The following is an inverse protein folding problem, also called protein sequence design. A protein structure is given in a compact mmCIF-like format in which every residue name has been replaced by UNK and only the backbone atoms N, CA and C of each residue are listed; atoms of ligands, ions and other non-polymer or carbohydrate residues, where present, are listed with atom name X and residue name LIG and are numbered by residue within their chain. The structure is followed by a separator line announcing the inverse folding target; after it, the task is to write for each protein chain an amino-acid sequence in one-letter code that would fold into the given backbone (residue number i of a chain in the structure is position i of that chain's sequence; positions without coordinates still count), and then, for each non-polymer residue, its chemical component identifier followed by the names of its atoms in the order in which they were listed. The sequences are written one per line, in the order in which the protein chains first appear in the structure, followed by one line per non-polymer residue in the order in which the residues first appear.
data_IF_769616252447
#
_entry.id   IF_769616252447
#
_cell.length_a   1.000
_cell.length_b   1.000
_cell.length_c   1.000
_cell.angle_alpha   90.00
_cell.angle_beta   90.00
_cell.angle_gamma   90.00
#
_symmetry.space_group_name_H-M   'P 1'
#
loop_
_entity.id
_entity.type
_entity.pdbx_description
1 polymer ?
#
# COMPACT_ATOMS: atom_id res chain seq x y z
N UNK A 1 -29.89 -12.89 -37.09
CA UNK A 1 -28.73 -12.97 -35.80
C UNK A 1 -27.62 -12.40 -35.81
N UNK A 2 -27.58 -11.37 -34.87
CA UNK A 2 -26.49 -10.41 -35.17
C UNK A 2 -25.57 -10.55 -33.96
N UNK A 3 -24.32 -11.04 -34.36
CA UNK A 3 -23.51 -11.69 -33.13
C UNK A 3 -22.63 -10.17 -33.34
N UNK A 4 -23.02 -9.77 -32.02
CA UNK A 4 -22.22 -8.57 -31.48
C UNK A 4 -20.74 -9.38 -31.17
N UNK A 5 -20.08 -8.39 -31.15
CA UNK A 5 -18.41 -8.30 -31.36
C UNK A 5 -18.09 -8.16 -29.93
N UNK A 6 -17.23 -9.23 -29.67
CA UNK A 6 -16.38 -9.54 -28.03
C UNK A 6 -15.61 -7.87 -28.45
N UNK A 7 -16.08 -6.68 -27.36
CA UNK A 7 -15.26 -5.53 -27.07
C UNK A 7 -14.33 -6.05 -25.76
N UNK A 8 -13.16 -6.46 -25.72
CA UNK A 8 -12.19 -6.85 -25.01
C UNK A 8 -11.69 -5.57 -24.48
N UNK A 9 -12.48 -5.16 -23.41
CA UNK A 9 -11.82 -3.97 -22.22
C UNK A 9 -10.66 -4.48 -21.43
N UNK A 10 -9.37 -4.01 -21.86
CA UNK A 10 -8.42 -3.85 -21.25
C UNK A 10 -8.37 -3.32 -20.49
N UNK A 11 -9.29 -3.43 -19.32
CA UNK A 11 -9.08 -2.98 -17.74
C UNK A 11 -8.06 -2.58 -17.14
N UNK A 12 -7.93 -1.19 -17.16
CA UNK A 12 -6.72 -0.30 -16.50
C UNK A 12 -7.35 -0.69 -14.70
N UNK A 13 -7.48 -2.01 -14.22
CA UNK A 13 -7.93 -2.18 -12.92
C UNK A 13 -6.84 -1.97 -12.27
N UNK A 14 -6.80 -0.67 -11.09
CA UNK A 14 -5.96 -0.62 -10.18
C UNK A 14 -5.79 -2.30 -9.60
N UNK A 15 -4.47 -2.72 -9.65
CA UNK A 15 -4.78 -4.09 -8.97
C UNK A 15 -4.56 -3.75 -7.36
N UNK A 16 -5.69 -3.96 -6.91
CA UNK A 16 -5.58 -3.88 -5.39
C UNK A 16 -5.07 -5.39 -5.28
N UNK A 17 -3.78 -5.70 -4.92
CA UNK A 17 -3.04 -6.83 -4.86
C UNK A 17 -3.07 -7.00 -3.38
N UNK A 18 -3.63 -8.35 -2.61
CA UNK A 18 -2.96 -8.72 -0.86
C UNK A 18 -1.76 -9.05 -1.14
N UNK A 19 -1.38 -8.35 0.31
CA UNK A 19 0.33 -8.16 0.59
C UNK A 19 0.08 -8.27 1.65
N UNK A 20 1.84 -9.11 2.29
CA UNK A 20 1.91 -9.73 3.56
C UNK A 20 2.48 -8.29 3.98
N UNK A 21 2.81 -7.87 5.18
CA UNK A 21 3.64 -6.94 5.77
C UNK A 21 4.65 -7.39 6.40
N UNK A 22 5.37 -6.74 6.25
CA UNK A 22 7.06 -7.35 6.46
C UNK A 22 7.42 -7.20 7.67
N UNK A 23 6.38 -6.80 8.46
CA UNK A 23 6.62 -5.96 9.90
C UNK A 23 5.58 -6.88 11.08
N UNK A 24 4.76 -7.60 10.59
CA UNK A 24 3.91 -7.92 11.04
C UNK A 24 3.09 -9.36 10.81
N UNK A 25 4.02 -9.20 9.26
CA UNK A 25 3.19 -10.57 9.03
C UNK A 25 1.56 -10.65 8.25
N UNK A 26 0.68 -9.86 8.67
CA UNK A 26 -0.13 -9.39 8.15
C UNK A 26 -0.91 -8.90 6.94
N UNK A 27 -1.57 -9.72 6.18
CA UNK A 27 -2.32 -9.61 4.90
C UNK A 27 -3.13 -8.41 5.07
N UNK A 28 -2.76 -7.98 3.97
CA UNK A 28 -3.61 -6.01 3.64
C UNK A 28 -3.85 -5.73 2.65
N UNK A 29 -4.61 -5.48 1.58
CA UNK A 29 -4.88 -4.54 0.55
C UNK A 29 -3.66 -3.51 0.14
N UNK A 30 -2.62 -3.33 -1.06
CA UNK A 30 -2.02 -2.52 -1.83
C UNK A 30 -3.01 -2.33 -2.69
N UNK A 31 -3.41 -0.91 -2.60
CA UNK A 31 -4.02 -0.54 -3.94
C UNK A 31 -3.33 0.06 -4.87
N UNK A 32 -1.72 0.00 -4.84
CA UNK A 32 -1.02 0.85 -5.99
C UNK A 32 -1.10 2.00 -5.97
N UNK A 33 0.00 2.41 -6.97
CA UNK A 33 0.32 3.84 -7.39
C UNK A 33 -1.56 4.81 -7.57
N UNK A 34 -2.18 4.47 -8.06
CA UNK A 34 -3.31 5.15 -8.14
C UNK A 34 -4.30 5.62 -6.95
N UNK A 35 -4.12 4.59 -5.67
CA UNK A 35 -5.03 4.73 -4.95
C UNK A 35 -4.39 3.91 -3.39
N UNK A 36 -3.05 3.66 -3.34
CA UNK A 36 -2.83 3.34 -1.97
C UNK A 36 -2.38 4.41 -0.85
N UNK A 37 -3.14 3.70 0.41
CA UNK A 37 -3.41 4.62 1.47
C UNK A 37 -2.32 4.67 1.95
N UNK A 38 -1.47 4.62 1.33
CA UNK A 38 -0.17 4.85 2.32
C UNK A 38 0.57 6.22 1.87
N UNK A 39 0.26 6.56 0.93
CA UNK A 39 0.44 7.94 0.61
C UNK A 39 -0.58 8.77 1.18
N UNK A 40 -1.46 8.58 1.90
CA UNK A 40 -2.35 9.51 2.35
C UNK A 40 -2.13 9.65 4.08
N UNK A 41 -1.31 8.67 4.67
CA UNK A 41 -0.45 9.00 5.88
C UNK A 41 0.41 9.92 6.20
N UNK A 42 0.62 10.87 6.71
CA UNK A 42 1.55 11.59 6.55
C UNK A 42 2.78 11.28 8.28
N UNK A 43 3.67 10.41 7.20
CA UNK A 43 4.89 10.48 7.95
C UNK A 43 6.03 11.56 7.72
N UNK A 44 7.02 11.26 8.78
CA UNK A 44 8.36 12.45 8.25
C UNK A 44 9.27 11.86 7.79
N UNK A 45 9.84 12.56 7.38
CA UNK A 45 11.21 11.79 5.78
C UNK A 45 12.21 10.84 6.94
N UNK A 46 12.13 11.63 7.96
CA UNK A 46 13.15 10.32 9.14
C UNK A 46 12.33 9.07 9.28
N UNK A 47 11.14 9.09 9.59
CA UNK A 47 10.63 8.30 10.07
C UNK A 47 10.83 7.31 8.66
N UNK A 48 10.23 7.66 7.46
CA UNK A 48 10.32 7.27 6.12
C UNK A 48 11.65 6.43 6.12
N UNK A 49 12.89 7.29 6.05
CA UNK A 49 14.29 6.90 6.15
C UNK A 49 14.10 5.59 6.87
N UNK A 50 14.30 5.96 8.24
CA UNK A 50 14.18 4.38 9.21
C UNK A 50 13.38 3.13 8.57
N UNK A 51 12.05 3.36 8.27
CA UNK A 51 11.06 2.15 7.42
C UNK A 51 11.63 1.91 6.54
N UNK A 52 12.86 2.42 5.79
CA UNK A 52 13.11 2.30 4.32
C UNK A 52 14.39 1.10 4.34
N UNK A 53 15.09 1.77 5.70
CA UNK A 53 15.77 0.44 5.96
C UNK A 53 16.07 -0.36 6.67
N UNK A 54 14.73 -0.68 7.86
CA UNK A 54 13.97 -1.83 8.06
C UNK A 54 13.71 -2.51 7.26
N UNK A 55 12.87 -2.56 5.96
CA UNK A 55 11.68 -2.82 5.83
C UNK A 55 12.02 -2.73 4.37
N UNK A 56 11.55 -3.92 3.02
CA UNK A 56 12.39 -3.77 1.70
C UNK A 56 10.91 -4.28 1.05
N UNK A 57 10.05 -4.44 1.29
CA UNK A 57 8.61 -4.69 1.18
C UNK A 57 7.27 -3.41 1.78
N UNK A 58 6.18 -3.71 1.25
CA UNK A 58 4.93 -3.50 1.39
C UNK A 58 4.82 -3.21 2.92
N UNK A 59 4.69 -2.75 4.19
CA UNK A 59 3.88 -2.53 5.53
C UNK A 59 2.45 -2.27 5.22
N UNK A 60 1.76 -2.99 6.28
CA UNK A 60 0.02 -2.60 6.09
C UNK A 60 -0.32 -1.11 6.96
N UNK A 61 -1.37 -0.70 7.10
CA UNK A 61 -1.37 0.83 7.33
C UNK A 61 -1.38 0.84 8.98
N UNK A 62 -1.81 -0.15 10.03
CA UNK A 62 -1.89 -0.32 11.43
C UNK A 62 -0.13 0.03 11.23
N UNK A 63 0.90 -0.99 11.11
CA UNK A 63 2.06 -1.10 11.39
C UNK A 63 2.97 0.83 10.85
N UNK A 64 2.08 1.45 9.62
CA UNK A 64 2.79 2.61 9.03
C UNK A 64 2.45 3.52 10.30
N UNK A 65 0.63 3.28 10.77
CA UNK A 65 0.38 4.28 11.83
C UNK A 65 1.29 4.35 13.37
N UNK A 66 1.31 2.83 13.49
CA UNK A 66 2.09 2.37 14.93
C UNK A 66 3.27 3.68 14.64
N UNK A 67 3.95 3.61 13.58
CA UNK A 67 5.19 4.06 13.31
C UNK A 67 5.27 5.65 13.05
N UNK A 68 3.95 6.36 13.10
CA UNK A 68 4.16 7.67 12.84
C UNK A 68 4.11 8.41 14.20
N UNK A 69 2.92 7.69 15.09
CA UNK A 69 2.54 7.80 16.58
C UNK A 69 3.65 7.74 17.54
N UNK A 70 4.91 6.74 17.53
CA UNK A 70 6.00 6.74 18.23
C UNK A 70 7.02 7.99 18.32
N UNK A 71 6.83 8.63 17.01
CA UNK A 71 7.98 9.92 17.39
C UNK A 71 7.28 10.64 17.70
N UNK A 72 6.48 10.98 17.97
CA UNK A 72 5.58 12.00 18.87
C UNK A 72 5.45 11.44 20.70
N UNK A 73 6.68 10.89 21.07
CA UNK A 73 6.94 10.88 22.58
C UNK A 73 8.35 10.99 22.61
N UNK A 74 9.21 11.58 21.49
CA UNK A 74 10.43 11.95 21.78
C UNK A 74 10.98 13.47 22.23
#
# INVERSE_FOLDING_TARGET
MLSYVSIDHHEMKPMAKTKNCELCDSAFECKGLLGCWCRSIDISRQQLGELSNRTSDCICPNCLAEYKDRDLHS
#
